data_IF_271253749653
#
_entry.id   IF_271253749653
#
_cell.length_a   1.000
_cell.length_b   1.000
_cell.length_c   1.000
_cell.angle_alpha   90.00
_cell.angle_beta   90.00
_cell.angle_gamma   90.00
#
_symmetry.space_group_name_H-M   'P 1'
#
loop_
_entity.id
_entity.type
_entity.pdbx_description
1 polymer ?
#
# COMPACT_ATOMS: atom_id res chain seq x y z
N UNK A 1 -15.72 26.11 0.82
CA UNK A 1 -15.85 27.01 1.59
C UNK A 1 -17.38 27.44 1.46
N UNK A 2 -18.08 27.88 2.31
CA UNK A 2 -19.74 28.12 2.20
C UNK A 2 -19.59 29.63 1.76
N UNK A 3 -20.29 29.78 1.15
CA UNK A 3 -20.43 31.01 0.10
C UNK A 3 -21.58 30.99 -1.43
N UNK A 4 -22.66 31.41 -0.64
CA UNK A 4 -23.45 31.79 -1.79
C UNK A 4 -22.92 32.00 -3.23
N UNK A 5 -23.06 31.06 -4.18
CA UNK A 5 -22.03 31.36 -5.28
C UNK A 5 -20.70 30.52 -5.52
N UNK A 6 -20.53 29.36 -4.77
CA UNK A 6 -19.35 28.56 -4.47
C UNK A 6 -19.76 27.02 -4.87
N UNK A 7 -19.41 26.86 -6.13
CA UNK A 7 -19.03 25.78 -6.69
C UNK A 7 -18.81 24.56 -5.41
N UNK A 8 -19.90 23.90 -5.13
CA UNK A 8 -19.68 23.18 -3.89
C UNK A 8 -19.14 21.93 -4.81
N UNK A 9 -17.62 21.24 -4.74
CA UNK A 9 -16.93 20.21 -5.04
C UNK A 9 -17.12 19.64 -4.28
N UNK A 10 -18.18 18.40 -4.56
CA UNK A 10 -18.12 17.11 -3.50
C UNK A 10 -17.07 16.32 -2.83
N UNK A 11 -16.70 15.59 -2.28
CA UNK A 11 -15.77 15.03 -1.42
C UNK A 11 -14.99 14.06 -2.51
N UNK A 12 -13.53 14.63 -2.44
CA UNK A 12 -12.88 14.30 -3.65
C UNK A 12 -12.62 12.65 -3.53
N UNK A 13 -13.13 11.78 -5.04
CA UNK A 13 -13.44 10.33 -4.77
C UNK A 13 -12.25 9.76 -4.95
N UNK A 14 -10.66 10.61 -5.36
CA UNK A 14 -9.81 10.15 -5.53
C UNK A 14 -8.73 9.33 -3.56
N UNK A 15 -8.24 8.18 -4.26
CA UNK A 15 -7.49 7.67 -3.23
C UNK A 15 -6.38 8.70 -2.70
N UNK A 16 -6.00 8.08 -1.62
CA UNK A 16 -4.65 8.98 -0.98
C UNK A 16 -3.48 9.14 -1.62
N UNK A 17 -3.38 7.92 -2.14
CA UNK A 17 -1.86 7.82 -2.67
C UNK A 17 -2.05 8.75 -3.95
N UNK A 18 -2.89 8.75 -4.69
CA UNK A 18 -3.73 9.50 -5.73
C UNK A 18 -3.33 11.39 -5.48
N UNK A 19 -4.05 11.61 -4.04
CA UNK A 19 -3.98 12.94 -3.70
C UNK A 19 -2.64 13.49 -3.47
N UNK A 20 -1.58 12.71 -3.11
CA UNK A 20 -0.39 12.63 -2.63
C UNK A 20 0.90 13.08 -3.87
N UNK A 21 0.43 12.83 -5.11
CA UNK A 21 1.18 12.80 -6.29
C UNK A 21 0.66 14.26 -6.58
N UNK A 22 -0.45 15.40 -6.00
CA UNK A 22 -0.31 17.04 -6.54
C UNK A 22 0.26 17.46 -5.08
N UNK A 23 1.23 16.29 -4.35
CA UNK A 23 2.26 17.23 -3.32
C UNK A 23 3.07 18.16 -3.34
N UNK A 24 2.72 19.19 -2.81
CA UNK A 24 3.29 20.60 -2.99
C UNK A 24 4.34 20.90 -1.85
N UNK A 25 5.87 20.90 -2.08
CA UNK A 25 6.84 21.56 -0.54
C UNK A 25 6.02 22.17 0.70
N UNK A 26 4.81 23.05 0.20
CA UNK A 26 4.05 23.92 1.26
C UNK A 26 3.37 23.25 1.92
N UNK A 27 3.23 22.27 1.31
CA UNK A 27 2.02 21.26 2.60
C UNK A 27 3.08 20.80 3.42
N UNK A 28 4.40 20.28 3.03
CA UNK A 28 5.44 19.59 4.15
C UNK A 28 5.33 20.67 4.79
N UNK A 29 5.32 21.82 4.73
CA UNK A 29 5.82 22.97 5.88
C UNK A 29 4.41 23.18 6.49
N UNK A 30 3.22 23.52 5.96
CA UNK A 30 1.97 23.07 6.96
C UNK A 30 2.07 22.50 7.71
N UNK A 31 2.34 20.86 7.64
CA UNK A 31 2.43 19.69 8.37
C UNK A 31 2.82 19.78 9.46
N UNK A 32 4.36 20.60 9.50
CA UNK A 32 5.42 20.89 10.68
C UNK A 32 6.63 20.54 10.16
N UNK A 33 7.40 20.25 9.00
CA UNK A 33 8.50 19.99 8.35
C UNK A 33 9.17 21.38 8.13
N UNK A 34 10.71 21.32 8.34
CA UNK A 34 11.29 22.94 8.69
C UNK A 34 11.66 23.13 7.26
N UNK A 35 11.50 24.69 6.43
CA UNK A 35 12.16 24.96 5.24
C UNK A 35 13.38 24.87 5.26
N UNK A 36 14.58 24.32 5.90
CA UNK A 36 16.29 24.14 5.70
C UNK A 36 16.16 22.71 5.29
N UNK A 37 15.01 21.73 5.96
CA UNK A 37 15.02 19.96 5.77
C UNK A 37 14.06 19.62 4.25
N UNK A 38 13.32 20.40 4.07
CA UNK A 38 11.88 20.18 2.65
C UNK A 38 13.28 20.30 1.69
N UNK A 39 13.96 21.41 2.00
CA UNK A 39 14.99 22.40 0.72
C UNK A 39 15.96 21.35 0.61
N UNK A 40 16.25 20.37 1.54
CA UNK A 40 17.28 19.08 0.84
C UNK A 40 16.47 17.64 0.57
N UNK A 41 15.21 18.12 -0.02
CA UNK A 41 15.04 16.61 -0.45
C UNK A 41 14.18 17.21 -1.74
N UNK A 42 15.33 17.28 -3.10
CA UNK A 42 14.81 17.57 -4.49
C UNK A 42 13.61 16.99 -4.84
N UNK A 43 14.00 15.49 -4.09
CA UNK A 43 12.66 14.29 -5.27
C UNK A 43 11.69 13.88 -4.18
N UNK A 44 10.46 14.09 -4.37
CA UNK A 44 9.08 13.47 -3.79
C UNK A 44 9.41 12.38 -4.84
N UNK A 45 8.79 11.39 -4.02
CA UNK A 45 8.18 9.51 -4.63
C UNK A 45 6.89 9.26 -3.53
N UNK A 46 5.82 9.34 -4.26
CA UNK A 46 4.73 9.27 -3.64
C UNK A 46 4.18 7.38 -3.67
N UNK A 47 3.57 6.65 -2.91
CA UNK A 47 2.88 5.74 -2.98
C UNK A 47 1.93 5.69 -2.88
N UNK A 48 1.49 4.21 -4.01
CA UNK A 48 0.29 3.93 -4.11
C UNK A 48 -0.52 3.08 -3.26
N UNK A 49 -1.55 3.17 -2.76
CA UNK A 49 -2.06 2.03 -2.08
C UNK A 49 -2.13 0.72 -2.50
N UNK A 50 -1.89 -0.65 -1.81
CA UNK A 50 -1.82 -1.79 -2.16
C UNK A 50 -3.05 -2.26 -2.38
N UNK A 51 -3.48 -2.70 -3.26
CA UNK A 51 -4.80 -3.50 -4.30
C UNK A 51 -4.57 -4.82 -3.73
N UNK A 52 -5.79 -5.43 -4.10
CA UNK A 52 -6.01 -7.57 -4.01
C UNK A 52 -4.67 -8.02 -4.65
N UNK A 53 -4.20 -7.36 -6.41
CA UNK A 53 -3.45 -7.54 -7.63
C UNK A 53 -2.75 -7.42 -6.75
N UNK A 54 -1.68 -6.86 -6.21
CA UNK A 54 -0.85 -5.80 -5.39
C UNK A 54 -0.05 -7.04 -4.64
N UNK A 55 -1.32 -7.45 -3.71
CA UNK A 55 -1.14 -8.51 -2.68
C UNK A 55 -0.84 -9.63 -2.80
N UNK A 56 -1.24 -10.18 -3.83
CA UNK A 56 -1.50 -11.54 -4.33
C UNK A 56 0.23 -11.64 -5.15
N UNK A 57 0.45 -10.67 -5.39
CA UNK A 57 1.92 -10.55 -6.33
C UNK A 57 3.00 -10.64 -5.27
N UNK A 58 2.62 -10.04 -4.16
CA UNK A 58 3.76 -9.81 -3.22
C UNK A 58 4.27 -11.53 -2.31
N UNK A 59 2.91 -11.91 -2.42
CA UNK A 59 2.75 -13.42 -2.16
C UNK A 59 3.54 -14.44 -2.99
N UNK A 60 3.51 -14.01 -3.57
CA UNK A 60 4.15 -15.03 -4.85
C UNK A 60 4.99 -15.06 -5.75
N UNK A 61 5.56 -13.45 -6.01
CA UNK A 61 6.15 -13.53 -6.68
C UNK A 61 7.63 -13.31 -6.52
N UNK A 62 8.16 -12.19 -5.55
CA UNK A 62 9.35 -11.37 -4.94
C UNK A 62 9.67 -12.92 -4.51
N UNK A 63 11.43 -13.05 -4.37
CA UNK A 63 12.30 -13.61 -4.47
C UNK A 63 11.58 -14.23 -2.81
N UNK A 64 11.65 -13.08 -2.41
CA UNK A 64 11.69 -13.27 -0.46
C UNK A 64 9.86 -13.53 -0.46
N UNK A 65 9.08 -14.02 -1.15
CA UNK A 65 7.43 -14.14 -1.30
C UNK A 65 6.99 -15.11 -0.13
N UNK A 66 6.16 -14.57 0.82
CA UNK A 66 5.57 -15.57 1.85
C UNK A 66 5.36 -17.41 1.48
N UNK A 67 4.55 -17.39 0.54
CA UNK A 67 4.08 -18.52 -0.22
C UNK A 67 5.68 -19.45 -0.13
N UNK A 68 6.71 -18.78 -0.82
CA UNK A 68 7.93 -19.83 -1.31
C UNK A 68 9.09 -19.86 0.25
N UNK A 69 9.01 -19.01 1.45
CA UNK A 69 8.69 -19.11 2.71
C UNK A 69 8.83 -20.49 2.82
N UNK A 70 7.46 -20.39 3.36
CA UNK A 70 6.07 -21.66 3.77
C UNK A 70 6.64 -22.58 2.73
N UNK A 71 6.11 -22.88 1.58
CA UNK A 71 7.17 -24.24 1.06
C UNK A 71 8.62 -24.16 1.02
N UNK A 72 9.44 -23.74 1.42
CA UNK A 72 10.71 -24.34 1.65
C UNK A 72 10.96 -24.69 3.32
N UNK A 73 10.23 -24.03 4.03
CA UNK A 73 9.94 -24.45 5.29
C UNK A 73 9.14 -26.03 5.43
N UNK A 74 8.12 -26.15 4.91
CA UNK A 74 7.80 -27.71 4.58
C UNK A 74 8.29 -28.61 3.75
N UNK A 75 9.24 -28.24 3.15
CA UNK A 75 9.96 -29.23 2.14
C UNK A 75 11.19 -29.73 2.89
N UNK A 76 11.60 -29.04 4.34
CA UNK A 76 12.39 -29.66 5.07
C UNK A 76 11.85 -30.47 5.94
N UNK A 77 10.48 -30.53 6.03
CA UNK A 77 10.30 -31.76 6.30
C UNK A 77 9.53 -32.76 5.47
N UNK A 78 10.06 -32.74 4.40
CA UNK A 78 9.62 -33.44 2.96
C UNK A 78 8.69 -33.61 2.84
N UNK A 79 7.68 -32.83 3.29
CA UNK A 79 6.02 -32.22 2.83
C UNK A 79 6.04 -31.22 1.64
N UNK A 80 5.18 -31.35 0.64
CA UNK A 80 4.95 -30.44 0.19
C UNK A 80 3.78 -29.84 0.24
N UNK A 81 3.80 -28.46 -0.30
CA UNK A 81 2.80 -26.89 0.49
C UNK A 81 2.22 -26.68 -1.04
N UNK A 82 0.96 -26.48 -1.09
CA UNK A 82 0.53 -25.61 -2.42
C UNK A 82 -0.28 -25.04 -2.10
N UNK A 83 -0.45 -23.78 -2.31
CA UNK A 83 -1.66 -22.68 -2.29
C UNK A 83 -2.02 -22.62 -3.70
N UNK A 84 -3.55 -22.13 -3.49
CA UNK A 84 -4.51 -22.19 -4.88
C UNK A 84 -4.56 -20.89 -4.99
N UNK A 85 -5.00 -20.27 -6.08
CA UNK A 85 -5.05 -18.61 -6.50
C UNK A 85 -6.21 -18.11 -5.64
N UNK A 86 -7.43 -19.20 -5.86
CA UNK A 86 -8.32 -19.18 -4.96
C UNK A 86 -7.66 -18.27 -3.58
N UNK A 87 -7.25 -19.10 -2.47
CA UNK A 87 -6.92 -19.16 -1.57
C UNK A 87 -5.58 -18.14 -1.72
N UNK A 88 -4.82 -17.37 -2.38
CA UNK A 88 -4.30 -16.51 -2.60
C UNK A 88 -5.25 -15.26 -2.49
N UNK A 89 -6.10 -15.29 -3.43
CA UNK A 89 -7.14 -13.87 -3.31
C UNK A 89 -7.78 -13.61 -1.90
N UNK A 90 -8.40 -14.76 -1.70
CA UNK A 90 -9.17 -14.94 0.03
C UNK A 90 -8.00 -14.53 1.01
N UNK A 91 -6.93 -14.55 1.21
CA UNK A 91 -5.45 -13.98 2.08
C UNK A 91 -5.20 -12.52 1.88
N UNK A 92 -5.69 -11.71 0.29
CA UNK A 92 -5.27 -10.63 -0.02
C UNK A 92 -6.51 -9.51 0.43
N UNK A 93 -7.75 -10.61 0.31
CA UNK A 93 -9.26 -9.70 0.67
C UNK A 93 -9.02 -9.35 1.90
N UNK A 94 -8.79 -10.75 3.06
CA UNK A 94 -8.55 -10.54 4.58
C UNK A 94 -7.58 -9.25 4.97
N UNK A 95 -6.39 -9.50 4.47
CA UNK A 95 -4.85 -8.20 4.94
C UNK A 95 -5.71 -6.90 4.51
N UNK A 96 -6.74 -6.68 3.17
CA UNK A 96 -7.40 -5.32 2.92
C UNK A 96 -8.25 -4.78 3.73
N UNK A 97 -9.16 -5.65 4.31
CA UNK A 97 -10.34 -5.83 5.46
C UNK A 97 -9.25 -5.21 6.58
N UNK A 98 -8.18 -5.79 7.15
CA UNK A 98 -7.87 -5.55 8.22
C UNK A 98 -6.93 -4.54 8.60
N UNK A 99 -6.61 -3.92 7.16
CA UNK A 99 -6.18 -2.31 7.16
C UNK A 99 -4.93 -2.62 7.39
N UNK A 100 -3.93 -3.57 7.82
CA UNK A 100 -2.42 -3.97 7.73
C UNK A 100 -1.74 -3.91 6.61
N UNK A 101 -2.02 -3.78 5.22
CA UNK A 101 -1.50 -3.44 4.00
C UNK A 101 -0.72 -4.98 3.98
N UNK A 102 0.39 -5.10 3.08
CA UNK A 102 1.63 -6.38 2.92
C UNK A 102 1.92 -6.22 4.58
N UNK A 103 2.00 -5.59 5.24
CA UNK A 103 2.52 -6.37 6.29
C UNK A 103 1.69 -7.57 7.20
N UNK A 104 0.48 -7.41 6.53
CA UNK A 104 -0.65 -8.36 7.61
C UNK A 104 -0.86 -9.51 6.80
N UNK A 105 0.29 -9.74 5.43
CA UNK A 105 -0.23 -10.85 5.23
C UNK A 105 0.76 -12.26 5.73
N UNK A 106 0.81 -11.97 6.70
CA UNK A 106 2.08 -12.69 7.85
C UNK A 106 1.12 -13.06 8.95
N UNK A 107 0.07 -12.30 9.51
CA UNK A 107 -0.55 -12.24 10.80
C UNK A 107 -2.04 -13.01 10.41
#
# INVERSE_FOLDING_TARGET
AMGFGADVRDNDARGIGEIFTDLEPEDLLKFGLIPEFVGRLPVLATLEDLDEDALVTILTEPKNALVKQYQRLFELEDTQLTFTDDALTAIAKRAIERKTGARGLRS
#
